data_IF_385809477952
#
_entry.id   IF_385809477952
#
_cell.length_a   1.000
_cell.length_b   1.000
_cell.length_c   1.000
_cell.angle_alpha   90.00
_cell.angle_beta   90.00
_cell.angle_gamma   90.00
#
_symmetry.space_group_name_H-M   'P 1'
#
loop_
_entity.id
_entity.type
_entity.pdbx_description
1 polymer ?
#
# COMPACT_ATOMS: atom_id res chain seq x y z
N UNK A 1 0.32 -63.32 -1.87
CA UNK A 1 0.19 -63.16 -3.64
C UNK A 1 -0.74 -62.33 -3.39
N UNK A 2 -0.93 -60.83 -3.84
CA UNK A 2 0.24 -60.25 -4.67
C UNK A 2 0.31 -58.51 -4.09
N UNK A 3 0.99 -57.66 -3.71
CA UNK A 3 1.15 -56.46 -4.77
C UNK A 3 -0.46 -55.08 -4.09
N UNK A 4 -0.22 -54.63 -2.99
CA UNK A 4 0.65 -52.95 -3.99
C UNK A 4 0.32 -52.28 -4.68
N UNK A 5 -0.65 -51.18 -4.49
CA UNK A 5 -0.86 -50.17 -4.76
C UNK A 5 -1.33 -48.90 -3.75
N UNK A 6 -0.33 -48.27 -3.14
CA UNK A 6 -0.25 -46.99 -2.83
C UNK A 6 -0.13 -45.84 -3.63
N UNK A 7 -1.42 -45.21 -4.23
CA UNK A 7 -1.26 -44.78 -4.94
C UNK A 7 -0.72 -43.04 -4.16
N UNK A 8 -0.20 -42.52 -3.88
CA UNK A 8 0.25 -41.05 -3.91
C UNK A 8 0.00 -40.25 -5.00
N UNK A 9 -0.89 -39.28 -3.95
CA UNK A 9 -1.21 -38.36 -5.28
C UNK A 9 -0.65 -37.14 -4.55
N UNK A 10 1.13 -37.29 -5.01
CA UNK A 10 1.83 -35.96 -4.21
C UNK A 10 1.14 -35.16 -5.35
N UNK A 11 0.10 -34.32 -5.25
CA UNK A 11 -0.04 -33.07 -5.81
C UNK A 11 0.44 -31.94 -5.50
N UNK A 12 1.44 -31.84 -6.64
CA UNK A 12 2.16 -30.55 -6.81
C UNK A 12 1.91 -29.48 -6.41
N UNK A 13 2.47 -29.07 -5.20
CA UNK A 13 2.32 -27.81 -5.08
C UNK A 13 2.83 -26.59 -6.25
N UNK A 14 2.00 -26.29 -6.82
CA UNK A 14 2.60 -25.20 -8.02
C UNK A 14 3.23 -23.98 -7.50
N UNK A 15 4.66 -23.12 -7.49
CA UNK A 15 4.60 -22.05 -6.99
C UNK A 15 3.82 -21.11 -7.26
N UNK A 16 3.33 -20.85 -5.63
CA UNK A 16 2.13 -20.12 -5.53
C UNK A 16 2.63 -18.11 -6.38
N UNK A 17 1.38 -18.36 -7.31
CA UNK A 17 1.69 -17.16 -8.19
C UNK A 17 1.67 -16.07 -7.43
N UNK A 18 2.81 -15.15 -7.43
CA UNK A 18 2.78 -13.79 -7.08
C UNK A 18 1.59 -13.03 -6.70
N UNK A 19 0.62 -12.73 -5.52
CA UNK A 19 -0.77 -11.99 -5.86
C UNK A 19 -0.69 -10.74 -4.70
N UNK A 20 -0.76 -10.06 -5.93
CA UNK A 20 -0.34 -8.14 -5.04
C UNK A 20 -1.28 -8.20 -3.72
N UNK A 21 -0.85 -7.51 -2.44
CA UNK A 21 -1.76 -7.24 -1.65
C UNK A 21 -1.90 -5.77 -1.87
N UNK A 22 -3.66 -5.17 -1.85
CA UNK A 22 -3.83 -3.91 -1.76
C UNK A 22 -4.47 -3.36 -0.79
N UNK A 23 -3.93 -2.36 -0.37
CA UNK A 23 -4.37 -1.42 0.66
C UNK A 23 -5.65 -0.66 0.28
N UNK A 24 -6.84 -0.59 0.82
CA UNK A 24 -7.80 0.67 0.49
C UNK A 24 -7.92 1.77 1.56
N UNK A 25 -7.64 2.91 1.47
CA UNK A 25 -7.96 3.88 2.31
C UNK A 25 -9.60 4.53 1.63
N UNK A 26 -10.31 4.00 2.31
CA UNK A 26 -12.29 3.96 1.87
C UNK A 26 -12.89 5.43 2.90
N UNK A 27 -13.51 7.02 2.40
CA UNK A 27 -14.10 7.55 2.84
C UNK A 27 -15.20 6.65 3.30
N UNK A 28 -15.81 6.86 4.59
CA UNK A 28 -16.49 6.37 5.25
C UNK A 28 -18.31 6.84 4.50
N UNK A 29 -17.78 8.37 4.84
CA UNK A 29 -19.23 8.58 3.78
C UNK A 29 -19.48 8.30 2.55
N UNK A 30 -18.40 8.49 1.66
CA UNK A 30 -18.63 8.19 0.35
C UNK A 30 -18.28 7.19 -0.37
N UNK A 31 -17.04 7.34 -0.22
CA UNK A 31 -16.24 5.68 -1.11
C UNK A 31 -17.13 4.12 -0.51
N UNK A 32 -17.02 4.29 0.78
CA UNK A 32 -16.90 2.90 1.22
C UNK A 32 -18.67 2.43 0.71
N UNK A 33 -20.02 3.25 0.61
CA UNK A 33 -21.16 2.87 0.41
C UNK A 33 -20.85 2.14 -0.39
N UNK A 34 -19.95 2.96 -1.79
CA UNK A 34 -19.99 2.19 -3.40
C UNK A 34 -18.71 1.01 -3.21
N UNK A 35 -18.01 0.59 -2.37
CA UNK A 35 -17.29 -0.36 -2.24
C UNK A 35 -18.23 -1.73 -1.55
N UNK A 36 -19.60 -1.38 -0.86
CA UNK A 36 -20.55 -2.09 -0.23
C UNK A 36 -21.26 -2.20 -1.35
N UNK A 37 -21.41 -1.35 -2.16
CA UNK A 37 -22.33 -1.67 -2.98
C UNK A 37 -22.11 -2.78 -4.17
N UNK A 38 -20.50 -2.67 -4.70
CA UNK A 38 -19.99 -3.75 -5.02
C UNK A 38 -20.22 -5.17 -4.51
N UNK A 39 -19.46 -4.99 -3.15
CA UNK A 39 -20.15 -6.04 -2.75
C UNK A 39 -21.43 -6.76 -2.98
N UNK A 40 -22.26 -5.79 -2.55
CA UNK A 40 -24.27 -6.62 -2.74
C UNK A 40 -24.35 -6.72 -4.09
N UNK A 41 -24.20 -5.99 -5.08
CA UNK A 41 -24.27 -6.43 -6.58
C UNK A 41 -23.47 -7.86 -6.78
N UNK A 42 -22.66 -8.50 -5.60
CA UNK A 42 -21.43 -9.48 -6.74
C UNK A 42 -20.72 -9.39 -7.67
N UNK A 43 -20.30 -8.12 -7.65
CA UNK A 43 -19.14 -7.67 -8.56
C UNK A 43 -17.71 -8.14 -7.75
N UNK A 44 -17.00 -9.17 -9.01
CA UNK A 44 -15.33 -9.68 -8.38
C UNK A 44 -14.50 -8.73 -8.77
N UNK A 45 -13.76 -8.63 -7.80
CA UNK A 45 -12.17 -8.01 -8.08
C UNK A 45 -11.59 -8.78 -7.13
N UNK A 46 -10.23 -8.54 -7.42
CA UNK A 46 -9.27 -9.58 -6.37
C UNK A 46 -9.19 -9.67 -5.31
N UNK A 47 -8.94 -10.79 -4.30
CA UNK A 47 -9.50 -11.31 -3.04
C UNK A 47 -8.75 -10.64 -2.45
N UNK A 48 -7.31 -10.14 -2.66
CA UNK A 48 -6.46 -9.12 -1.41
C UNK A 48 -6.45 -8.03 -1.67
N UNK A 49 -7.27 -7.44 -1.70
CA UNK A 49 -7.91 -6.22 -1.66
C UNK A 49 -8.16 -6.15 0.02
N UNK A 50 -7.98 -5.05 0.92
CA UNK A 50 -7.87 -4.92 2.20
C UNK A 50 -8.67 -3.61 2.41
N UNK A 51 -9.93 -3.53 2.82
CA UNK A 51 -10.51 -1.57 3.04
C UNK A 51 -10.32 -1.45 4.14
N UNK A 52 -10.02 -0.14 3.99
CA UNK A 52 -9.87 0.37 5.85
C UNK A 52 -10.51 1.44 5.55
N UNK A 53 -11.85 1.75 6.03
CA UNK A 53 -12.27 2.96 6.05
C UNK A 53 -11.43 3.99 7.12
N UNK A 54 -12.09 5.52 6.47
CA UNK A 54 -11.30 6.91 7.01
C UNK A 54 -12.55 7.97 7.46
N UNK A 55 -12.50 9.09 8.10
CA UNK A 55 -13.58 9.82 7.97
C UNK A 55 -13.26 10.55 6.57
N UNK A 56 -12.05 10.91 6.58
CA UNK A 56 -12.10 11.70 5.15
C UNK A 56 -10.74 11.83 4.77
N UNK A 57 -10.14 11.54 3.59
CA UNK A 57 -9.11 11.38 2.47
C UNK A 57 -8.25 12.84 3.03
N UNK A 58 -8.37 13.65 3.17
CA UNK A 58 -7.40 14.55 3.02
C UNK A 58 -6.74 14.56 4.59
N UNK A 59 -7.11 13.42 5.50
CA UNK A 59 -6.93 13.41 7.17
C UNK A 59 -5.58 12.20 7.03
N UNK A 60 -5.36 11.61 5.48
CA UNK A 60 -4.05 11.06 5.52
C UNK A 60 -2.65 11.39 5.39
N UNK A 61 -2.08 10.96 6.09
CA UNK A 61 -0.46 11.22 6.14
C UNK A 61 0.66 10.20 5.50
N UNK A 62 1.07 10.81 4.42
CA UNK A 62 2.00 9.95 3.77
C UNK A 62 2.82 8.75 4.32
N UNK A 63 3.21 8.81 5.42
CA UNK A 63 3.67 7.74 6.32
C UNK A 63 3.00 6.52 6.48
N UNK A 64 1.53 6.96 6.35
CA UNK A 64 1.07 5.82 6.81
C UNK A 64 0.85 4.83 5.50
N UNK A 65 0.88 5.53 4.59
CA UNK A 65 1.37 4.88 3.21
C UNK A 65 2.42 4.08 3.08
N UNK A 66 3.61 4.54 3.69
CA UNK A 66 4.76 3.80 3.34
C UNK A 66 5.41 3.18 4.48
N UNK A 67 4.09 3.35 5.54
CA UNK A 67 4.25 2.41 6.47
C UNK A 67 3.74 1.18 6.11
N UNK A 68 2.68 0.84 5.49
CA UNK A 68 1.71 0.19 4.89
C UNK A 68 2.69 -0.70 3.82
N UNK A 69 3.20 -0.07 2.75
CA UNK A 69 4.62 -0.99 1.97
C UNK A 69 5.30 -1.52 3.06
N UNK A 70 6.18 -0.91 3.73
CA UNK A 70 6.96 -1.79 4.56
C UNK A 70 6.41 -2.90 5.54
N UNK A 71 5.36 -2.91 5.79
CA UNK A 71 4.36 -4.17 6.13
C UNK A 71 4.07 -4.80 5.41
N UNK A 72 4.63 -4.95 3.84
CA UNK A 72 4.08 -5.95 3.11
C UNK A 72 2.75 -5.73 2.50
N UNK A 73 2.00 -4.54 2.27
CA UNK A 73 1.48 -4.18 1.45
C UNK A 73 2.45 -4.17 -0.15
N UNK A 74 1.54 -4.44 -1.48
CA UNK A 74 2.04 -4.62 -2.79
C UNK A 74 1.60 -2.84 -3.03
N UNK A 75 0.68 -2.37 -3.15
CA UNK A 75 0.12 -1.48 -3.37
C UNK A 75 -0.91 -0.52 -2.56
N UNK A 76 -1.21 0.54 -2.33
CA UNK A 76 -1.99 1.15 -1.53
C UNK A 76 -3.01 2.23 -2.56
N UNK A 77 -4.16 2.23 -2.10
CA UNK A 77 -5.15 3.17 -3.19
C UNK A 77 -5.74 4.03 -2.04
N UNK A 78 -5.83 5.34 -2.75
CA UNK A 78 -6.47 6.04 -2.00
C UNK A 78 -8.28 6.31 -2.42
N UNK A 79 -9.72 5.96 -2.12
CA UNK A 79 -10.72 5.98 -2.61
C UNK A 79 -10.92 7.45 -2.05
N UNK A 80 -10.95 8.18 -2.78
CA UNK A 80 -11.34 9.75 -1.87
C UNK A 80 -12.89 10.24 -2.68
N UNK A 81 -13.30 10.72 -1.81
CA UNK A 81 -15.30 11.79 -2.28
C UNK A 81 -14.96 12.28 -3.61
N UNK A 82 -13.86 12.55 -4.38
CA UNK A 82 -13.64 13.69 -4.92
C UNK A 82 -14.63 14.86 -4.32
N UNK A 83 -15.09 15.85 -5.35
CA UNK A 83 -15.56 17.29 -4.88
C UNK A 83 -17.13 17.52 -3.80
N UNK A 84 -17.24 16.27 -3.31
CA UNK A 84 -18.75 15.79 -2.85
C UNK A 84 -18.07 15.72 -1.21
N UNK A 85 -17.44 16.06 -0.97
CA UNK A 85 -16.33 15.88 0.38
C UNK A 85 -17.44 16.11 1.81
N UNK A 86 -17.84 15.75 2.50
CA UNK A 86 -19.10 16.39 3.27
C UNK A 86 -18.35 17.16 4.69
N UNK A 87 -16.71 16.64 4.42
CA UNK A 87 -16.46 17.49 5.85
C UNK A 87 -15.72 19.24 5.11
N UNK A 88 -14.72 19.24 3.89
CA UNK A 88 -14.18 20.09 3.48
C UNK A 88 -14.42 20.10 1.95
N UNK A 89 -14.37 21.35 1.40
CA UNK A 89 -14.61 22.07 0.01
C UNK A 89 -13.24 21.75 -1.33
N UNK A 90 -12.29 21.84 -0.11
CA UNK A 90 -10.72 21.51 -0.72
C UNK A 90 -10.23 20.33 -0.77
N UNK A 91 -11.17 19.46 -0.06
CA UNK A 91 -10.55 18.04 0.39
C UNK A 91 -9.94 17.67 -1.10
N UNK A 92 -10.32 17.39 -2.48
CA UNK A 92 -9.79 16.81 -3.97
C UNK A 92 -8.41 17.38 -3.62
N UNK A 93 -8.27 18.35 -3.39
CA UNK A 93 -6.93 19.62 -3.96
C UNK A 93 -5.62 18.63 -2.95
N UNK A 94 -6.21 18.70 -1.44
CA UNK A 94 -5.72 18.22 -0.24
C UNK A 94 -5.16 16.90 -0.53
N UNK A 95 -5.92 16.65 -0.86
CA UNK A 95 -6.24 14.80 -0.80
C UNK A 95 -4.79 13.98 -2.45
N UNK A 96 -5.26 14.95 -3.51
CA UNK A 96 -4.33 14.89 -4.18
C UNK A 96 -2.70 15.57 -3.47
N UNK A 97 -2.22 16.32 -2.98
CA UNK A 97 -1.13 17.07 -2.67
C UNK A 97 -0.61 15.52 -1.40
N UNK A 98 -1.50 15.13 -0.59
CA UNK A 98 -0.85 14.05 -0.16
C UNK A 98 -0.87 12.17 -1.30
N UNK A 99 -1.26 12.39 -1.80
CA UNK A 99 -0.88 11.38 -2.97
C UNK A 99 0.52 11.45 -3.56
N UNK A 100 0.51 12.73 -4.15
CA UNK A 100 1.80 13.35 -4.63
C UNK A 100 3.25 13.59 -3.77
N UNK A 101 3.01 13.61 -2.42
CA UNK A 101 3.81 13.62 -1.62
C UNK A 101 3.88 12.23 -1.01
N UNK A 102 2.75 11.10 -1.05
CA UNK A 102 3.46 9.94 -0.79
C UNK A 102 3.81 9.34 -1.97
N UNK A 103 3.57 9.27 -2.96
CA UNK A 103 4.67 8.43 -4.03
C UNK A 103 5.90 9.25 -3.98
N UNK A 104 6.17 10.59 -3.74
CA UNK A 104 7.58 11.09 -3.33
C UNK A 104 8.38 10.49 -2.32
N UNK A 105 7.58 10.07 -1.45
CA UNK A 105 8.28 9.93 -0.12
C UNK A 105 8.25 7.90 -0.54
N UNK A 106 7.60 7.53 -0.94
CA UNK A 106 8.05 6.02 -1.01
C UNK A 106 9.18 5.99 -2.32
N UNK A 107 9.13 6.56 -3.24
CA UNK A 107 10.52 6.82 -3.97
C UNK A 107 11.39 6.96 -3.27
N UNK A 108 11.83 7.83 -2.34
CA UNK A 108 12.59 7.90 -1.49
C UNK A 108 13.28 6.81 -0.83
N UNK A 109 12.35 6.03 -0.17
CA UNK A 109 12.53 4.90 0.06
C UNK A 109 12.68 3.66 -0.41
N UNK A 110 12.89 3.85 -2.08
CA UNK A 110 13.28 2.94 -2.76
C UNK A 110 12.24 1.97 -3.89
N UNK A 111 11.03 2.27 -2.91
CA UNK A 111 9.40 1.77 -3.51
C UNK A 111 8.93 2.52 -4.85
N UNK A 112 8.45 1.50 -5.85
CA UNK A 112 8.03 2.57 -6.82
C UNK A 112 7.27 3.50 -6.72
N UNK A 113 6.72 4.87 -7.64
CA UNK A 113 5.57 5.78 -6.78
C UNK A 113 3.91 5.01 -7.92
N UNK A 114 4.47 4.07 -8.79
CA UNK A 114 3.44 3.50 -9.20
C UNK A 114 2.62 2.32 -8.28
N UNK A 115 3.14 2.30 -7.12
CA UNK A 115 2.45 1.54 -6.02
C UNK A 115 1.68 2.07 -5.25
N UNK A 116 1.08 3.62 -5.67
CA UNK A 116 0.23 4.36 -4.75
C UNK A 116 -0.83 4.99 -5.86
N UNK A 117 -2.01 4.78 -5.65
CA UNK A 117 -2.72 4.96 -6.97
C UNK A 117 -3.91 5.62 -5.69
N UNK A 118 -4.66 6.86 -6.58
CA UNK A 118 -5.55 7.62 -5.73
C UNK A 118 -7.00 7.58 -7.23
N UNK A 119 -8.25 7.58 -6.80
CA UNK A 119 -9.27 7.99 -7.60
C UNK A 119 -10.40 8.39 -6.63
N UNK A 120 -11.50 9.31 -7.33
CA UNK A 120 -12.45 9.25 -6.87
C UNK A 120 -13.45 8.52 -7.13
N UNK A 121 -14.28 7.92 -5.91
CA UNK A 121 -14.94 6.68 -5.86
C UNK A 121 -16.53 7.39 -4.94
N UNK A 122 -17.45 7.38 -5.74
CA UNK A 122 -18.86 7.73 -5.62
C UNK A 122 -19.31 6.87 -4.54
N UNK A 123 -20.59 7.30 -3.84
CA UNK A 123 -21.38 6.12 -3.31
C UNK A 123 -21.84 5.07 -4.37
N UNK A 124 -22.31 5.56 -5.59
CA UNK A 124 -22.85 4.45 -6.53
C UNK A 124 -21.70 3.77 -7.86
N UNK A 125 -20.76 4.16 -7.08
CA UNK A 125 -19.31 3.83 -8.54
C UNK A 125 -18.52 2.20 -8.06
N UNK A 126 -19.76 1.45 -7.69
CA UNK A 126 -19.57 0.17 -7.79
C UNK A 126 -18.23 -0.63 -8.97
N UNK A 127 -18.99 -0.32 -10.25
CA UNK A 127 -18.20 -0.58 -11.34
C UNK A 127 -16.87 0.13 -11.60
N UNK A 128 -16.92 1.58 -11.66
CA UNK A 128 -15.26 2.22 -11.55
C UNK A 128 -14.80 1.50 -10.38
N UNK A 129 -14.97 1.26 -9.47
CA UNK A 129 -14.10 0.52 -8.18
C UNK A 129 -13.66 -1.06 -8.13
N UNK A 130 -14.43 -1.73 -8.74
CA UNK A 130 -13.93 -3.34 -9.05
C UNK A 130 -12.43 -2.94 -10.60
N UNK A 131 -12.85 -2.13 -11.39
CA UNK A 131 -12.04 -1.87 -12.62
C UNK A 131 -10.92 -1.31 -12.42
N UNK A 132 -10.83 -0.40 -11.18
CA UNK A 132 -9.65 0.45 -10.43
C UNK A 132 -9.44 -0.68 -9.87
N UNK A 133 -9.55 -1.51 -9.01
CA UNK A 133 -8.60 -2.65 -8.26
C UNK A 133 -8.52 -3.85 -9.46
N UNK A 134 -9.01 -3.94 -10.41
CA UNK A 134 -7.85 -4.94 -11.65
C UNK A 134 -6.93 -4.64 -12.25
N UNK A 135 -7.26 -2.93 -12.45
CA UNK A 135 -5.86 -2.44 -12.99
C UNK A 135 -4.92 -2.47 -12.55
N UNK A 136 -5.41 -1.80 -10.99
CA UNK A 136 -4.36 -1.81 -9.98
C UNK A 136 -3.28 -2.82 -9.75
N UNK A 137 -4.59 -3.77 -9.56
CA UNK A 137 -3.42 -5.21 -9.61
C UNK A 137 -2.67 -5.99 -10.57
N UNK A 138 -3.12 -5.46 -11.82
CA UNK A 138 -2.41 -5.77 -13.33
C UNK A 138 -0.83 -4.81 -13.01
N UNK A 139 -1.12 -3.78 -12.39
CA UNK A 139 -0.09 -2.88 -12.64
C UNK A 139 0.95 -3.69 -11.51
N UNK A 140 0.42 -3.77 -10.10
CA UNK A 140 1.17 -4.21 -9.00
C UNK A 140 1.77 -5.65 -9.46
N UNK A 141 1.16 -6.65 -10.40
CA UNK A 141 1.63 -7.28 -11.07
C UNK A 141 2.78 -7.43 -11.72
N UNK A 142 3.10 -6.98 -12.32
CA UNK A 142 4.14 -6.30 -13.19
C UNK A 142 5.47 -5.58 -12.36
N UNK A 143 4.87 -4.86 -11.44
CA UNK A 143 6.25 -4.36 -10.74
C UNK A 143 6.82 -5.53 -9.62
N UNK A 144 6.08 -6.83 -9.29
CA UNK A 144 6.19 -7.89 -8.53
C UNK A 144 6.42 -7.50 -6.85
N UNK A 145 6.87 -8.35 -5.64
CA UNK A 145 6.24 -8.10 -4.74
C UNK A 145 7.42 -6.80 -4.14
N UNK A 146 6.78 -6.24 -3.55
CA UNK A 146 7.25 -5.15 -2.31
C UNK A 146 8.78 -5.66 -1.19
N UNK A 147 8.65 -7.21 -1.24
CA UNK A 147 10.20 -7.59 -0.23
C UNK A 147 11.27 -7.77 -1.38
N UNK A 148 11.27 -7.88 -2.92
CA UNK A 148 12.24 -7.31 -3.44
C UNK A 148 13.08 -6.15 -3.52
N UNK A 149 12.21 -5.05 -3.25
CA UNK A 149 12.98 -3.61 -3.24
C UNK A 149 13.63 -3.49 -2.03
N UNK A 150 13.75 -3.96 -1.18
CA UNK A 150 13.86 -4.06 0.44
C UNK A 150 15.20 -4.76 0.68
N UNK A 151 15.42 -6.35 -0.62
CA UNK A 151 16.48 -6.79 -0.65
C UNK A 151 17.65 -6.05 -0.64
N UNK A 152 17.42 -5.44 -1.57
CA UNK A 152 18.76 -4.81 -2.46
C UNK A 152 20.30 -3.44 -1.23
N UNK A 153 19.20 -3.15 -0.27
CA UNK A 153 19.44 -2.65 0.62
C UNK A 153 19.70 -2.56 1.93
N UNK A 154 19.83 -3.59 2.62
CA UNK A 154 20.24 -4.08 3.86
C UNK A 154 21.70 -4.22 4.23
N UNK A 155 22.58 -3.19 3.82
CA UNK A 155 23.95 -2.84 4.79
C UNK A 155 23.80 -1.79 5.72
N UNK A 156 23.85 -1.60 6.49
CA UNK A 156 23.64 -0.81 7.56
C UNK A 156 25.01 -0.10 7.70
N UNK A 157 25.28 1.53 7.47
CA UNK A 157 26.29 2.27 7.26
C UNK A 157 26.08 2.67 8.67
N UNK A 158 26.60 2.49 10.07
CA UNK A 158 27.40 3.00 10.90
C UNK A 158 27.99 1.80 11.92
N UNK A 159 29.22 2.03 11.44
CA UNK A 159 30.50 2.42 12.61
C UNK A 159 31.59 3.18 11.99
N UNK A 160 31.43 4.81 12.95
CA UNK A 160 32.63 5.42 12.72
C UNK A 160 32.34 6.54 13.92
N UNK A 161 33.49 5.76 14.94
CA UNK A 161 34.36 5.99 15.78
C UNK A 161 34.06 7.07 16.51
N UNK A 162 33.85 7.91 17.42
CA UNK A 162 34.00 8.10 19.04
C UNK A 162 35.77 9.09 18.33
N UNK A 163 36.65 10.02 19.08
CA UNK A 163 37.12 10.54 19.43
C UNK A 163 37.24 10.95 21.34
N UNK A 164 38.01 10.02 21.74
CA UNK A 164 38.47 10.14 22.91
C UNK A 164 39.29 11.28 23.58
N UNK A 165 38.66 12.19 24.42
CA UNK A 165 39.78 12.86 25.26
C UNK A 165 41.21 13.44 25.30
N UNK A 166 41.55 14.91 25.27
CA UNK A 166 42.55 14.68 25.50
C UNK A 166 42.58 16.50 25.97
N UNK A 167 43.09 16.35 27.83
CA UNK A 167 43.02 17.67 28.51
C UNK A 167 43.86 18.36 28.60
N UNK A 168 43.58 20.17 28.95
CA UNK A 168 44.71 20.70 29.42
C UNK A 168 44.58 22.07 30.11
N UNK A 169 44.49 21.46 32.18
CA UNK A 169 44.43 22.82 32.36
C UNK A 169 45.64 23.97 32.21
N UNK A 170 44.94 24.97 32.69
CA UNK A 170 46.69 25.43 33.35
C UNK A 170 45.87 27.68 33.73
N UNK A 171 45.65 27.78 34.88
CA UNK A 171 46.20 29.33 35.57
C UNK A 171 45.92 30.76 34.57
N UNK A 172 44.64 31.57 35.57
CA UNK A 172 45.00 31.79 36.62
C UNK A 172 45.24 33.37 36.39
N UNK A 173 44.13 34.35 36.52
CA UNK A 173 44.36 35.71 37.49
C UNK A 173 43.02 36.21 37.50
#
# INVERSE_FOLDING_TARGET
MASHDQEKTNQDRAPKSFRPKILVFSTNSISDPGIDLAGSSHLHYPPTVVVLPIPCSSGLKPKWILSALQKGFDGVFIAADGTDCPYLPDCTDRTAKIATTAQQLITEHGFEPARVKMAAICSVCAEPFVSHMKAFYETLQSLGPVGDSLSSKSKPASSTSSPSEANKKTKGK
#
